data_IF_136811578242
#
_entry.id   IF_136811578242
#
_cell.length_a   1.000
_cell.length_b   1.000
_cell.length_c   1.000
_cell.angle_alpha   90.00
_cell.angle_beta   90.00
_cell.angle_gamma   90.00
#
_symmetry.space_group_name_H-M   'P 1'
#
loop_
_entity.id
_entity.type
_entity.pdbx_description
1 polymer ?
#
# COMPACT_ATOMS: atom_id res chain seq x y z
N UNK A 1 -17.55 2.49 -2.54
CA UNK A 1 -17.52 2.95 -3.16
C UNK A 1 -18.98 3.97 -3.67
N UNK A 2 -19.33 4.81 -4.73
CA UNK A 2 -20.46 5.30 -4.84
C UNK A 2 -21.98 4.14 -5.47
N UNK A 3 -20.96 3.74 -6.26
CA UNK A 3 -21.35 2.26 -6.96
C UNK A 3 -21.95 1.40 -5.60
N UNK A 4 -21.87 1.30 -4.52
CA UNK A 4 -22.01 0.54 -3.72
C UNK A 4 -21.24 -0.68 -3.30
N UNK A 5 -20.71 -0.96 -3.78
CA UNK A 5 -19.19 -2.03 -4.10
C UNK A 5 -18.13 -1.56 -3.13
N UNK A 6 -17.73 -3.04 -2.24
CA UNK A 6 -17.16 -2.69 -1.30
C UNK A 6 -15.72 -2.33 -1.67
N UNK A 7 -14.55 -1.04 -0.97
CA UNK A 7 -13.63 -0.81 -1.28
C UNK A 7 -12.52 -0.96 -0.40
N UNK A 8 -12.73 -0.91 0.98
CA UNK A 8 -11.82 -1.50 2.11
C UNK A 8 -12.65 -2.57 2.26
N UNK A 9 -11.84 -4.32 2.61
CA UNK A 9 -12.23 -4.82 3.99
C UNK A 9 -11.27 -4.85 4.91
N UNK A 10 -11.69 -4.47 6.29
CA UNK A 10 -10.41 -4.71 7.03
C UNK A 10 -10.78 -6.17 8.36
N UNK A 11 -10.24 -6.86 8.29
CA UNK A 11 -10.74 -8.34 8.89
C UNK A 11 -8.93 -8.14 10.16
N UNK A 12 -9.11 -8.72 10.93
CA UNK A 12 -8.65 -9.65 12.05
C UNK A 12 -8.87 -10.98 12.47
N UNK A 13 -7.56 -11.40 12.89
CA UNK A 13 -7.18 -12.76 13.23
C UNK A 13 -7.22 -12.53 14.57
N UNK A 14 -6.63 -11.82 15.78
CA UNK A 14 -6.26 -11.24 16.83
C UNK A 14 -6.85 -10.17 17.52
N UNK A 15 -6.93 -9.58 18.37
CA UNK A 15 -6.50 -8.16 18.91
C UNK A 15 -5.59 -7.60 18.17
N UNK A 16 -4.97 -7.57 18.01
CA UNK A 16 -3.32 -7.08 17.29
C UNK A 16 -2.82 -7.27 15.85
N UNK A 17 -4.08 -8.38 15.07
CA UNK A 17 -2.93 -8.63 13.96
C UNK A 17 -4.16 -8.54 12.75
N UNK A 18 -4.34 -7.42 12.20
CA UNK A 18 -5.20 -6.89 10.98
C UNK A 18 -4.49 -6.86 9.55
N UNK A 19 -5.39 -7.24 9.04
CA UNK A 19 -5.46 -7.14 7.40
C UNK A 19 -6.19 -6.31 6.63
N UNK A 20 -5.67 -5.46 6.01
CA UNK A 20 -6.89 -4.53 5.07
C UNK A 20 -6.91 -4.95 3.77
N UNK A 21 -7.69 -5.25 3.45
CA UNK A 21 -8.16 -5.79 1.46
C UNK A 21 -8.45 -4.54 0.70
N UNK A 22 -7.76 -4.42 -0.39
CA UNK A 22 -8.31 -3.10 -1.10
C UNK A 22 -8.98 -3.84 -2.47
N UNK A 23 -10.38 -3.66 -3.15
CA UNK A 23 -11.36 -4.25 -3.90
C UNK A 23 -11.29 -3.40 -5.05
N UNK A 24 -11.16 -3.52 -6.15
CA UNK A 24 -11.68 -3.14 -7.55
C UNK A 24 -13.36 -2.52 -7.30
N UNK A 25 -13.31 -1.20 -7.80
CA UNK A 25 -14.80 -0.76 -8.32
C UNK A 25 -15.19 -1.12 -9.70
N UNK A 26 -15.20 -2.65 -9.72
CA UNK A 26 -15.94 -3.32 -11.14
C UNK A 26 -16.83 -4.64 -10.39
N UNK A 27 -17.58 -4.91 -11.37
CA UNK A 27 -18.03 -6.22 -11.21
C UNK A 27 -17.45 -7.44 -9.91
N UNK A 28 -16.23 -7.69 -10.87
CA UNK A 28 -15.54 -9.19 -10.45
C UNK A 28 -15.11 -8.92 -8.93
N UNK A 29 -15.03 -6.99 -8.37
CA UNK A 29 -14.98 -7.24 -6.68
C UNK A 29 -12.96 -7.67 -6.86
N UNK A 30 -11.99 -7.29 -7.47
CA UNK A 30 -10.79 -7.98 -7.76
C UNK A 30 -9.99 -7.30 -6.16
N UNK A 31 -9.25 -8.21 -5.91
CA UNK A 31 -8.39 -8.05 -5.05
C UNK A 31 -7.17 -6.93 -5.71
N UNK A 32 -7.27 -5.59 -5.43
CA UNK A 32 -6.61 -4.74 -5.67
C UNK A 32 -4.82 -4.62 -4.97
N UNK A 33 -5.12 -4.87 -3.82
CA UNK A 33 -3.76 -5.07 -2.55
C UNK A 33 -4.49 -5.28 -0.88
N UNK A 34 -3.53 -5.76 -0.55
CA UNK A 34 -3.63 -5.87 1.09
C UNK A 34 -2.60 -5.44 1.65
N UNK A 35 -2.99 -4.75 2.68
CA UNK A 35 -1.81 -4.55 3.83
C UNK A 35 -2.05 -5.28 5.23
N UNK A 36 -1.10 -5.85 6.03
CA UNK A 36 -0.51 -5.94 7.11
C UNK A 36 -0.44 -5.08 8.18
N UNK A 37 -1.04 -5.31 9.43
CA UNK A 37 0.01 -4.50 10.12
C UNK A 37 0.97 -4.87 10.81
N UNK A 38 1.63 -6.18 10.44
CA UNK A 38 2.69 -6.37 10.49
C UNK A 38 4.23 -6.43 9.05
N UNK A 39 3.87 -5.49 8.30
CA UNK A 39 4.63 -4.76 7.28
C UNK A 39 4.61 -5.56 6.12
N UNK A 40 3.87 -6.71 5.75
CA UNK A 40 3.83 -7.06 4.40
C UNK A 40 2.58 -6.31 3.98
N UNK A 41 2.49 -6.19 2.54
CA UNK A 41 2.04 -5.58 1.97
C UNK A 41 2.21 -6.20 0.42
N UNK A 42 0.52 -6.05 -0.60
CA UNK A 42 1.45 -5.89 -2.09
C UNK A 42 0.05 -5.52 -2.91
N UNK A 43 0.39 -4.79 -3.79
CA UNK A 43 -0.67 -4.48 -4.96
C UNK A 43 0.14 -4.72 -6.30
N UNK A 44 -1.36 -5.27 -7.14
CA UNK A 44 -1.37 -5.52 -8.17
C UNK A 44 -1.47 -4.95 -9.53
N UNK A 45 -1.43 -4.79 -10.46
CA UNK A 45 -2.21 -4.21 -11.64
C UNK A 45 -3.19 -5.17 -12.42
N UNK A 46 -4.02 -4.51 -13.16
CA UNK A 46 -4.67 -5.23 -14.10
C UNK A 46 -3.44 -6.53 -14.97
N UNK A 47 -4.29 -7.70 -15.35
CA UNK A 47 -3.40 -8.62 -15.46
C UNK A 47 -2.77 -9.93 -14.45
N UNK A 48 -2.73 -8.90 -13.03
CA UNK A 48 -1.88 -9.96 -12.07
C UNK A 48 -0.98 -9.50 -12.01
N UNK A 49 0.08 -8.53 -12.51
CA UNK A 49 1.43 -8.06 -12.56
C UNK A 49 1.38 -7.21 -11.29
N UNK A 50 2.38 -8.04 -10.66
CA UNK A 50 2.80 -6.91 -9.69
C UNK A 50 3.55 -5.69 -9.38
N UNK A 51 2.82 -4.92 -8.63
CA UNK A 51 3.17 -3.45 -8.68
C UNK A 51 3.94 -2.52 -7.53
N UNK A 52 3.47 -3.02 -6.37
CA UNK A 52 3.74 -3.00 -5.18
C UNK A 52 4.32 -4.00 -4.71
N UNK A 53 5.39 -4.06 -3.67
CA UNK A 53 5.47 -5.50 -2.36
C UNK A 53 6.39 -4.66 -1.40
N UNK A 54 5.64 -4.49 -0.39
CA UNK A 54 6.45 -4.35 1.25
C UNK A 54 6.47 -5.74 2.20
N UNK A 55 7.71 -6.02 2.56
CA UNK A 55 8.58 -6.78 3.61
C UNK A 55 8.77 -5.81 5.00
N UNK A 56 8.97 -6.60 5.96
CA UNK A 56 8.93 -5.81 7.00
C UNK A 56 10.37 -5.33 6.98
N UNK A 57 11.71 -5.73 5.67
CA UNK A 57 12.53 -4.73 5.98
C UNK A 57 13.14 -4.18 4.98
N UNK A 58 12.12 -4.24 3.66
CA UNK A 58 12.26 -3.74 2.62
C UNK A 58 11.01 -3.37 1.51
N UNK A 59 11.15 -2.90 0.65
CA UNK A 59 10.15 -2.63 -0.27
C UNK A 59 10.49 -2.83 -1.56
N UNK A 60 9.84 -2.78 -2.41
CA UNK A 60 10.20 -2.98 -4.07
C UNK A 60 8.48 -2.16 -4.72
N UNK A 61 8.95 -0.83 -5.78
CA UNK A 61 8.18 -0.91 -6.63
C UNK A 61 8.55 -1.50 -7.89
N UNK A 62 7.68 -1.86 -8.65
CA UNK A 62 7.58 -2.33 -9.90
C UNK A 62 7.08 -1.65 -11.08
N UNK A 63 7.11 -1.91 -12.53
CA UNK A 63 7.00 -1.21 -14.00
C UNK A 63 5.66 -1.73 -14.20
N UNK A 64 5.53 -1.32 -15.23
CA UNK A 64 4.15 -2.06 -16.57
C UNK A 64 4.64 -3.40 -16.53
N UNK A 65 5.97 -3.60 -16.70
CA UNK A 65 6.26 -4.61 -17.41
C UNK A 65 7.48 -6.09 -16.33
N UNK A 66 6.76 -5.43 -14.81
CA UNK A 66 7.30 -6.23 -13.87
C UNK A 66 8.91 -5.90 -13.49
N UNK A 67 9.70 -5.18 -14.23
CA UNK A 67 10.60 -4.65 -13.91
C UNK A 67 10.89 -3.76 -12.46
N UNK A 68 11.55 -3.94 -11.91
CA UNK A 68 11.86 -3.06 -10.21
C UNK A 68 12.26 -1.83 -10.66
N UNK A 69 11.75 -0.77 -10.45
CA UNK A 69 12.03 0.61 -11.05
C UNK A 69 12.80 0.90 -9.37
N UNK A 70 11.85 0.59 -7.91
CA UNK A 70 12.62 1.01 -7.08
C UNK A 70 12.78 -0.07 -5.93
N UNK A 71 13.76 0.35 -5.33
CA UNK A 71 14.22 -0.82 -4.06
C UNK A 71 14.68 0.14 -3.11
N UNK A 72 14.03 -0.29 -1.76
CA UNK A 72 14.36 0.60 -0.72
C UNK A 72 14.62 -0.18 0.53
N UNK A 73 15.74 -0.43 1.69
CA UNK A 73 15.66 -0.91 2.69
C UNK A 73 15.12 -0.16 4.22
N UNK A 74 14.01 -0.88 4.55
CA UNK A 74 13.80 0.28 5.89
C UNK A 74 14.94 0.46 6.91
N UNK A 75 15.82 -0.31 7.23
CA UNK A 75 16.83 -0.25 8.22
C UNK A 75 18.27 0.41 7.62
N UNK A 76 18.38 0.90 6.24
CA UNK A 76 19.62 1.58 5.43
C UNK A 76 19.45 2.66 6.15
N UNK A 77 20.53 2.81 6.88
CA UNK A 77 21.35 3.99 7.91
C UNK A 77 21.99 5.25 7.47
N UNK A 78 22.23 4.27 6.35
CA UNK A 78 23.67 5.28 5.38
C UNK A 78 23.38 6.46 4.91
N UNK A 79 23.67 7.65 5.51
CA UNK A 79 22.68 9.21 4.97
C UNK A 79 23.85 9.86 4.05
N UNK A 80 23.44 8.92 2.77
CA UNK A 80 23.95 10.28 1.68
C UNK A 80 23.43 11.36 1.81
N UNK A 81 24.15 12.64 2.11
CA UNK A 81 24.06 14.01 2.80
C UNK A 81 23.23 14.46 1.42
N UNK A 82 23.46 13.74 0.32
CA UNK A 82 22.59 14.51 -1.13
C UNK A 82 21.34 13.38 -1.36
N UNK A 83 20.51 12.14 -0.90
CA UNK A 83 19.46 11.60 -0.54
C UNK A 83 19.34 10.98 0.41
N UNK A 84 18.39 11.22 0.82
CA UNK A 84 17.42 10.76 1.89
C UNK A 84 17.37 9.41 1.78
N UNK A 85 17.56 8.19 2.78
CA UNK A 85 17.45 7.08 2.39
C UNK A 85 16.18 6.18 2.22
N UNK A 86 14.76 6.89 1.77
CA UNK A 86 13.82 6.81 1.31
C UNK A 86 12.99 7.62 0.91
N UNK A 87 12.96 7.94 -0.60
CA UNK A 87 11.89 8.98 -0.73
C UNK A 87 10.23 8.50 -0.98
N UNK A 88 9.54 9.56 -1.07
CA UNK A 88 8.29 9.32 -0.11
C UNK A 88 7.67 8.57 -1.53
N UNK A 89 6.64 7.52 -1.66
CA UNK A 89 5.85 6.97 -2.86
C UNK A 89 4.39 7.00 -2.77
N UNK A 90 3.87 8.29 -3.90
CA UNK A 90 2.30 7.60 -4.11
C UNK A 90 1.98 6.82 -4.87
N UNK A 91 0.73 6.29 -4.72
CA UNK A 91 0.69 5.56 -6.08
C UNK A 91 -1.48 5.27 -5.88
N UNK A 92 -2.00 5.35 -7.21
CA UNK A 92 -3.53 5.29 -7.30
C UNK A 92 -3.44 3.71 -7.13
N UNK A 93 -4.35 3.20 -6.36
CA UNK A 93 -4.83 1.44 -6.01
C UNK A 93 -5.50 1.96 -7.51
N UNK A 94 -6.73 3.11 -7.33
CA UNK A 94 -8.02 3.00 -8.63
C UNK A 94 -8.16 4.82 -8.33
N UNK A 95 -8.99 5.14 -9.01
CA UNK A 95 -10.09 6.23 -9.04
C UNK A 95 -10.09 6.76 -8.06
N UNK A 96 -10.08 6.28 -6.87
CA UNK A 96 -10.97 6.82 -5.38
C UNK A 96 -10.03 6.58 -4.11
N UNK A 97 -8.61 5.55 -4.26
CA UNK A 97 -7.82 4.66 -3.17
C UNK A 97 -6.52 4.93 -3.89
N UNK A 98 -5.76 6.24 -3.55
CA UNK A 98 -4.48 6.48 -3.28
C UNK A 98 -3.77 5.53 -1.86
N UNK A 99 -2.63 5.17 -2.19
CA UNK A 99 -1.44 4.96 -1.40
C UNK A 99 0.03 5.70 -1.09
N UNK A 100 -0.26 6.39 0.03
CA UNK A 100 1.29 7.56 -0.13
C UNK A 100 1.90 6.05 0.97
N UNK A 101 3.27 5.79 0.96
CA UNK A 101 4.55 5.62 1.57
C UNK A 101 5.34 6.41 1.96
N UNK A 102 5.49 6.92 3.34
CA UNK A 102 6.23 7.53 3.62
C UNK A 102 7.85 7.15 4.53
N UNK A 103 7.23 5.58 5.50
CA UNK A 103 8.13 5.43 6.37
C UNK A 103 7.42 4.38 6.72
N UNK A 104 8.20 3.24 7.09
CA UNK A 104 7.65 1.74 7.51
C UNK A 104 6.17 1.51 8.57
N UNK A 105 6.22 2.76 9.54
CA UNK A 105 4.92 2.82 10.07
C UNK A 105 4.04 4.14 9.83
N UNK A 106 4.19 4.31 8.37
CA UNK A 106 3.66 5.86 7.47
C UNK A 106 3.13 5.18 6.09
N UNK A 107 2.54 4.26 6.26
CA UNK A 107 1.61 3.74 5.02
C UNK A 107 0.50 3.94 5.38
N UNK A 108 -0.26 5.04 4.39
CA UNK A 108 -1.61 5.31 4.30
C UNK A 108 -2.50 4.93 2.81
N UNK A 109 -3.28 4.34 3.09
CA UNK A 109 -4.75 4.30 2.53
C UNK A 109 -5.44 5.56 2.28
N UNK A 110 -6.09 6.16 1.37
CA UNK A 110 -6.85 7.33 1.41
C UNK A 110 -7.71 7.15 0.21
N UNK A 111 -9.02 6.74 0.72
CA UNK A 111 -10.02 7.04 0.03
C UNK A 111 -10.81 7.76 -0.19
N UNK A 112 -11.29 8.69 -0.96
CA UNK A 112 -11.24 10.28 -1.33
C UNK A 112 -12.97 9.92 -2.44
N UNK A 113 -13.54 10.98 -2.31
CA UNK A 113 -15.03 11.02 -3.19
C UNK A 113 -15.41 12.40 -2.80
N UNK A 114 -15.33 13.04 -3.74
CA UNK A 114 -15.59 14.84 -3.63
C UNK A 114 -14.75 15.08 -2.61
N UNK A 115 -15.76 16.09 -1.53
CA UNK A 115 -14.94 16.79 -0.69
C UNK A 115 -14.59 15.54 1.07
N UNK A 116 -15.01 14.21 0.96
CA UNK A 116 -14.99 13.10 1.98
C UNK A 116 -13.56 12.71 1.91
N UNK A 117 -12.88 12.37 2.46
CA UNK A 117 -12.12 11.66 2.79
C UNK A 117 -11.48 10.43 4.02
N UNK A 118 -11.69 9.24 4.13
CA UNK A 118 -11.29 8.32 5.00
C UNK A 118 -9.64 8.60 4.49
N UNK A 119 -8.87 8.62 5.71
CA UNK A 119 -7.15 8.15 5.96
C UNK A 119 -6.90 7.17 7.17
N UNK A 120 -6.52 5.80 6.71
CA UNK A 120 -5.91 4.71 7.25
C UNK A 120 -4.95 4.69 7.55
N UNK A 121 -3.98 4.65 8.35
CA UNK A 121 -2.68 4.03 8.77
C UNK A 121 -2.24 2.70 9.23
N UNK A 122 -1.85 2.10 7.70
CA UNK A 122 -1.61 0.66 7.06
C UNK A 122 -0.54 0.20 7.51
N UNK A 123 0.94 1.08 8.02
CA UNK A 123 1.81 1.09 8.39
C UNK A 123 2.22 0.25 9.82
N UNK A 124 3.22 -0.31 9.58
CA UNK A 124 3.99 -1.67 10.82
C UNK A 124 5.01 -0.84 11.28
N UNK A 125 4.76 -0.65 12.67
CA UNK A 125 6.43 -0.46 13.41
C UNK A 125 7.17 -1.92 14.25
N UNK A 126 7.69 -2.53 13.86
CA UNK A 126 8.45 -3.50 14.62
C UNK A 126 8.35 -2.63 16.47
N UNK A 127 8.30 -3.84 17.37
CA UNK A 127 8.70 -3.14 18.21
C UNK A 127 9.88 -3.72 18.90
#
# INVERSE_FOLDING_TARGET
YPSGRLAILITYLSETQFTYSVHGDNRDQELLAFFTNQGHAAHSQPKGRLRLHLGLCNGSLFDEEGQRQKFWNWWETESHVHAPPFQPICLPLNLYIQLKIKAQDQVFLTFTKFHDCLHLNVGARLK
#
